data_IF_579274617257
#
_entry.id   IF_579274617257
#
_cell.length_a   1.000
_cell.length_b   1.000
_cell.length_c   1.000
_cell.angle_alpha   90.00
_cell.angle_beta   90.00
_cell.angle_gamma   90.00
#
_symmetry.space_group_name_H-M   'P 1'
#
loop_
_entity.id
_entity.type
_entity.pdbx_description
1 polymer ?
#
# COMPACT_ATOMS: atom_id res chain seq x y z
N UNK A 1 34.04 -63.55 16.56
CA UNK A 1 34.03 -62.52 15.45
C UNK A 1 32.56 -62.89 14.75
N UNK A 2 31.82 -61.39 14.94
CA UNK A 2 30.80 -60.88 14.56
C UNK A 2 30.93 -59.53 14.20
N UNK A 3 31.06 -58.59 13.15
CA UNK A 3 31.38 -57.31 13.14
C UNK A 3 29.58 -56.89 12.91
N UNK A 4 29.53 -55.96 13.58
CA UNK A 4 27.54 -55.40 13.28
C UNK A 4 27.89 -53.82 12.56
N UNK A 5 27.76 -53.82 11.92
CA UNK A 5 27.32 -52.61 10.91
C UNK A 5 26.54 -52.08 11.72
N UNK A 6 26.84 -50.34 11.67
CA UNK A 6 26.29 -49.66 11.91
C UNK A 6 25.76 -48.48 10.81
N UNK A 7 24.39 -49.01 10.55
CA UNK A 7 23.87 -47.77 9.24
C UNK A 7 23.22 -46.67 9.78
N UNK A 8 23.82 -45.52 9.57
CA UNK A 8 23.33 -44.10 10.03
C UNK A 8 22.22 -43.28 8.99
N UNK A 9 21.23 -44.15 9.26
CA UNK A 9 19.90 -43.66 8.36
C UNK A 9 20.04 -41.87 8.23
N UNK A 10 20.28 -41.23 7.03
CA UNK A 10 20.21 -39.82 7.02
C UNK A 10 18.81 -39.52 6.78
N UNK A 11 18.07 -38.94 7.59
CA UNK A 11 16.75 -38.40 7.49
C UNK A 11 17.11 -37.54 6.18
N UNK A 12 15.95 -37.13 5.28
CA UNK A 12 15.57 -36.10 4.28
C UNK A 12 15.82 -34.63 5.10
N UNK A 13 16.55 -34.01 4.69
CA UNK A 13 16.84 -32.27 4.93
C UNK A 13 15.28 -32.05 4.33
N UNK A 14 14.59 -31.57 5.00
CA UNK A 14 13.48 -30.41 4.60
C UNK A 14 13.77 -29.43 4.18
N UNK A 15 13.75 -29.10 2.66
CA UNK A 15 14.45 -27.78 2.57
C UNK A 15 13.43 -26.58 3.25
N UNK A 16 14.47 -26.00 3.83
CA UNK A 16 13.83 -24.22 4.12
C UNK A 16 13.52 -23.38 2.66
N UNK A 17 12.05 -23.49 2.24
CA UNK A 17 12.05 -22.17 1.31
C UNK A 17 12.23 -21.49 2.07
N UNK A 18 13.76 -20.64 1.73
CA UNK A 18 13.67 -19.57 1.79
C UNK A 18 12.24 -18.28 0.95
N UNK A 19 11.73 -17.79 2.35
CA UNK A 19 11.39 -16.92 1.49
C UNK A 19 11.68 -15.78 0.66
N UNK A 20 11.28 -15.72 -0.20
CA UNK A 20 11.99 -15.11 -1.42
C UNK A 20 11.81 -13.83 -0.55
N UNK A 21 12.54 -12.68 -0.50
CA UNK A 21 12.52 -10.88 -0.30
C UNK A 21 11.15 -10.86 -1.49
N UNK A 22 10.25 -9.78 -0.97
CA UNK A 22 9.52 -8.85 -1.62
C UNK A 22 10.98 -7.88 -2.86
N UNK A 23 10.08 -8.51 -4.44
CA UNK A 23 10.64 -7.35 -4.48
C UNK A 23 11.40 -5.85 -4.46
N UNK A 24 12.24 -5.30 -5.24
CA UNK A 24 12.92 -4.31 -5.05
C UNK A 24 12.14 -2.70 -5.38
N UNK A 25 11.67 -2.19 -4.29
CA UNK A 25 10.63 -1.21 -4.77
C UNK A 25 11.40 -0.09 -5.04
N UNK A 26 11.27 0.44 -6.76
CA UNK A 26 12.26 1.58 -7.04
C UNK A 26 11.41 1.85 -8.46
N UNK A 27 11.80 3.38 -9.34
CA UNK A 27 11.21 4.23 -9.87
C UNK A 27 10.91 3.30 -11.19
N UNK A 28 11.54 2.17 -11.75
CA UNK A 28 11.47 1.53 -12.68
C UNK A 28 9.88 0.17 -12.91
N UNK A 29 9.85 -0.36 -11.40
CA UNK A 29 9.11 -1.16 -11.13
C UNK A 29 7.97 -0.45 -11.03
N UNK A 30 7.70 0.59 -10.52
CA UNK A 30 6.59 1.68 -10.00
C UNK A 30 6.35 1.85 -11.94
N UNK A 31 6.71 2.38 -12.87
CA UNK A 31 6.55 2.30 -13.68
C UNK A 31 5.85 1.09 -14.70
N UNK A 32 6.22 0.52 -14.39
CA UNK A 32 6.24 -1.24 -15.01
C UNK A 32 4.70 -1.44 -14.26
N UNK A 33 4.54 -1.63 -13.40
CA UNK A 33 3.09 -1.88 -12.68
C UNK A 33 2.07 -0.74 -13.18
N UNK A 34 2.36 0.96 -12.96
CA UNK A 34 1.54 1.72 -13.26
C UNK A 34 1.06 1.30 -14.63
N UNK A 35 2.12 0.85 -15.86
CA UNK A 35 1.78 0.44 -17.34
C UNK A 35 0.72 -0.97 -17.46
N UNK A 36 0.88 -1.97 -16.51
CA UNK A 36 0.41 -2.71 -16.43
C UNK A 36 -1.20 -2.69 -15.86
N UNK A 37 -1.14 -1.66 -15.05
CA UNK A 37 -3.04 -1.37 -14.54
C UNK A 37 -3.57 -0.34 -15.63
N UNK A 38 -2.57 0.47 -16.50
CA UNK A 38 -3.32 1.07 -17.65
C UNK A 38 -3.58 0.33 -19.29
N UNK A 39 -2.89 -0.79 -19.00
CA UNK A 39 -3.46 -1.88 -19.96
C UNK A 39 -4.64 -2.72 -19.23
N UNK A 40 -5.08 -2.51 -17.89
CA UNK A 40 -5.82 -3.85 -17.33
C UNK A 40 -7.24 -3.34 -16.77
N UNK A 41 -7.01 -1.70 -15.98
CA UNK A 41 -8.43 -1.17 -16.08
C UNK A 41 -9.33 -0.66 -16.80
N UNK A 42 -10.16 -1.29 -17.42
CA UNK A 42 -11.07 -0.52 -18.21
C UNK A 42 -10.76 0.92 -18.41
N UNK A 43 -10.67 1.52 -19.44
CA UNK A 43 -10.42 3.14 -19.87
C UNK A 43 -12.03 3.85 -19.76
N UNK A 44 -12.97 2.83 -19.67
CA UNK A 44 -14.60 3.37 -19.46
C UNK A 44 -14.72 3.45 -17.69
N UNK A 45 -14.02 3.28 -16.48
CA UNK A 45 -14.48 3.08 -15.42
C UNK A 45 -13.96 4.94 -14.96
N UNK A 46 -12.45 5.44 -15.30
CA UNK A 46 -12.22 6.87 -14.53
C UNK A 46 -12.20 7.74 -15.74
N UNK A 47 -12.78 8.55 -15.52
CA UNK A 47 -12.24 10.10 -16.34
C UNK A 47 -10.43 10.32 -17.01
N UNK A 48 -9.86 10.11 -16.24
CA UNK A 48 -8.48 10.32 -16.27
C UNK A 48 -7.86 9.06 -15.69
N UNK A 49 -6.72 8.74 -15.69
CA UNK A 49 -5.29 7.56 -15.49
C UNK A 49 -5.72 7.41 -13.68
N UNK A 50 -5.96 6.65 -13.01
CA UNK A 50 -5.75 6.17 -12.05
C UNK A 50 -4.46 6.56 -11.24
N UNK A 51 -4.62 6.68 -10.16
CA UNK A 51 -3.08 7.23 -9.24
C UNK A 51 -2.91 5.86 -8.45
N UNK A 52 -1.78 5.51 -9.06
CA UNK A 52 -1.34 4.31 -8.17
C UNK A 52 -0.26 4.53 -7.22
N UNK A 53 -0.56 4.43 -6.09
CA UNK A 53 0.30 4.50 -4.71
C UNK A 53 1.17 2.99 -4.61
N UNK A 54 2.23 2.71 -4.52
CA UNK A 54 2.61 1.44 -4.18
C UNK A 54 4.02 1.92 -3.03
N UNK A 55 3.71 0.72 -2.02
CA UNK A 55 4.88 0.79 -1.25
C UNK A 55 5.11 -1.15 -1.19
N UNK A 56 5.97 -1.39 -0.53
CA UNK A 56 6.43 -3.23 -0.39
C UNK A 56 5.54 -4.20 0.06
N UNK A 57 3.95 -3.97 0.28
CA UNK A 57 3.10 -4.85 0.73
C UNK A 57 1.97 -5.11 0.14
N UNK A 58 1.53 -3.27 -0.21
CA UNK A 58 0.00 -3.00 -1.27
C UNK A 58 0.54 -2.38 -2.26
N UNK A 59 -0.35 -2.27 -3.18
CA UNK A 59 -0.30 -1.38 -4.70
C UNK A 59 -2.03 -0.69 -4.34
N UNK A 60 -1.94 0.34 -4.12
CA UNK A 60 -3.63 1.36 -3.89
C UNK A 60 -3.79 1.94 -5.39
N UNK A 61 -5.00 1.22 -5.95
CA UNK A 61 -5.78 1.93 -7.44
C UNK A 61 -6.78 2.93 -7.28
N UNK A 62 -6.07 4.26 -7.62
CA UNK A 62 -7.93 5.46 -6.83
C UNK A 62 -7.85 5.75 -8.25
N UNK A 63 -9.00 5.94 -8.30
CA UNK A 63 -9.57 6.64 -9.97
C UNK A 63 -10.38 7.64 -10.01
N UNK A 64 -10.23 8.40 -10.74
CA UNK A 64 -11.33 9.24 -10.78
C UNK A 64 -12.72 9.11 -11.58
N UNK A 65 -13.77 9.19 -10.96
CA UNK A 65 -14.85 9.44 -11.61
C UNK A 65 -15.31 10.58 -11.96
N UNK A 66 -16.79 10.42 -13.20
CA UNK A 66 -17.15 12.06 -13.48
C UNK A 66 -18.12 12.35 -12.84
N UNK A 67 -18.23 13.61 -12.13
CA UNK A 67 -19.06 14.07 -11.57
C UNK A 67 -20.96 13.54 -11.48
N UNK A 68 -21.51 13.63 -10.60
CA UNK A 68 -23.37 13.50 -11.19
C UNK A 68 -23.33 15.14 -11.96
N UNK A 69 -24.43 14.99 -12.84
CA UNK A 69 -25.36 16.23 -13.40
C UNK A 69 -26.16 16.41 -12.60
N UNK A 70 -25.88 17.23 -11.29
CA UNK A 70 -27.02 17.74 -10.62
C UNK A 70 -27.64 19.25 -10.91
N UNK A 71 -28.92 19.93 -10.65
CA UNK A 71 -29.20 20.80 -10.96
C UNK A 71 -28.47 22.35 -10.51
N UNK A 72 -28.60 23.57 -11.53
CA UNK A 72 -28.26 24.32 -10.97
C UNK A 72 -28.47 24.87 -9.35
N UNK A 73 -27.30 25.35 -8.79
CA UNK A 73 -27.78 25.63 -7.42
C UNK A 73 -28.06 24.72 -6.22
N UNK A 74 -27.78 23.38 -6.68
CA UNK A 74 -27.49 22.21 -5.58
C UNK A 74 -26.71 22.61 -4.70
N UNK A 75 -27.19 22.31 -3.15
CA UNK A 75 -26.18 22.72 -1.89
C UNK A 75 -25.46 21.79 -1.86
N UNK A 76 -24.00 22.16 -0.93
CA UNK A 76 -22.95 21.24 -0.50
C UNK A 76 -23.74 20.07 0.24
N UNK A 77 -24.27 19.81 0.91
CA UNK A 77 -24.56 18.54 1.30
C UNK A 77 -25.19 17.74 0.55
N UNK A 78 -26.05 18.18 -0.86
CA UNK A 78 -26.76 17.74 -1.74
C UNK A 78 -25.89 17.22 -3.04
N UNK A 79 -24.42 17.61 -3.56
CA UNK A 79 -23.20 17.78 -3.78
C UNK A 79 -22.65 16.14 -3.39
N UNK A 80 -22.47 16.69 -2.45
CA UNK A 80 -21.75 15.37 -0.91
C UNK A 80 -22.08 14.08 -1.21
N UNK A 81 -23.76 14.17 -1.07
CA UNK A 81 -24.64 13.01 -1.16
C UNK A 81 -24.65 12.23 -2.92
N UNK A 82 -24.54 12.74 -3.82
CA UNK A 82 -24.63 12.22 -4.96
C UNK A 82 -23.37 12.01 -5.25
N UNK A 83 -22.04 12.76 -5.12
CA UNK A 83 -20.39 12.09 -5.11
C UNK A 83 -20.57 10.65 -3.94
N UNK A 84 -20.89 10.74 -3.28
CA UNK A 84 -20.89 9.51 -2.41
C UNK A 84 -21.93 8.29 -2.70
N UNK A 85 -23.01 8.64 -3.12
CA UNK A 85 -23.87 7.85 -4.51
C UNK A 85 -23.24 7.38 -5.47
N UNK A 86 -22.30 8.23 -6.14
CA UNK A 86 -21.94 7.64 -7.01
C UNK A 86 -20.91 6.58 -7.18
N UNK A 87 -19.70 7.02 -6.09
CA UNK A 87 -18.65 5.89 -5.32
C UNK A 87 -19.48 4.91 -5.41
N UNK A 88 -20.40 4.55 -4.17
CA UNK A 88 -20.85 3.39 -4.21
C UNK A 88 -21.83 2.94 -5.25
N UNK A 89 -22.26 3.01 -6.24
CA UNK A 89 -22.69 2.68 -7.62
C UNK A 89 -21.30 1.98 -8.30
N UNK A 90 -20.22 2.76 -8.46
CA UNK A 90 -18.92 2.01 -8.89
C UNK A 90 -18.55 1.30 -8.13
N UNK A 91 -18.32 1.63 -6.66
CA UNK A 91 -17.78 0.08 -6.04
C UNK A 91 -18.48 -0.81 -6.31
N UNK A 92 -19.95 -1.56 -6.25
CA UNK A 92 -20.93 -2.59 -6.58
C UNK A 92 -21.09 -2.77 -7.59
N UNK A 93 -21.11 -2.00 -8.88
CA UNK A 93 -20.56 -2.72 -10.29
C UNK A 93 -19.37 -3.17 -10.58
N UNK A 94 -18.46 -2.60 -10.16
CA UNK A 94 -17.02 -3.17 -10.57
C UNK A 94 -16.26 -4.20 -9.51
N UNK A 95 -17.18 -4.73 -8.59
CA UNK A 95 -16.43 -5.24 -7.93
C UNK A 95 -16.30 -6.86 -8.10
N UNK A 96 -16.89 -7.48 -9.10
CA UNK A 96 -16.20 -8.64 -9.37
C UNK A 96 -15.12 -8.25 -10.41
N UNK A 97 -15.03 -7.53 -11.61
CA UNK A 97 -14.29 -7.22 -12.40
C UNK A 97 -12.50 -6.38 -11.42
N UNK A 98 -12.83 -5.86 -10.65
CA UNK A 98 -11.23 -5.22 -9.78
C UNK A 98 -11.06 -6.47 -8.81
N UNK A 99 -12.16 -7.61 -8.51
CA UNK A 99 -11.25 -8.70 -7.75
C UNK A 99 -10.19 -9.45 -8.64
N UNK A 100 -10.94 -9.99 -10.24
CA UNK A 100 -10.23 -10.86 -11.01
C UNK A 100 -8.99 -9.38 -11.69
N UNK A 101 -9.15 -8.39 -11.88
CA UNK A 101 -7.56 -7.47 -11.33
C UNK A 101 -7.04 -7.69 -10.58
N UNK A 102 -7.46 -8.02 -9.12
CA UNK A 102 -6.37 -7.95 -8.04
C UNK A 102 -5.84 -9.29 -8.10
N UNK A 103 -6.28 -10.54 -8.43
CA UNK A 103 -5.88 -11.72 -8.43
C UNK A 103 -5.06 -11.76 -9.95
N UNK A 104 -5.23 -11.20 -10.57
CA UNK A 104 -4.31 -11.01 -11.70
C UNK A 104 -2.67 -10.49 -11.26
N UNK A 105 -2.90 -9.34 -10.61
CA UNK A 105 -1.90 -8.45 -9.98
C UNK A 105 -1.24 -9.15 -9.17
N UNK A 106 -1.67 -9.96 -8.32
CA UNK A 106 -1.27 -10.11 -6.38
C UNK A 106 0.34 -11.30 -6.74
N UNK A 107 -0.22 -12.50 -7.70
CA UNK A 107 1.18 -13.19 -8.17
C UNK A 107 2.44 -12.56 -8.80
N UNK A 108 1.89 -11.30 -9.63
CA UNK A 108 2.48 -11.09 -10.65
C UNK A 108 3.34 -9.69 -9.57
N UNK A 109 3.30 -9.00 -8.85
CA UNK A 109 3.67 -8.22 -7.99
C UNK A 109 3.88 -8.54 -6.70
N UNK A 110 3.53 -9.54 -6.37
CA UNK A 110 3.73 -9.60 -4.61
C UNK A 110 3.46 -9.20 -3.81
N UNK A 111 2.12 -7.96 -4.28
CA UNK A 111 1.80 -7.71 -3.32
C UNK A 111 -0.12 -6.99 -3.30
N UNK A 112 -0.57 -7.06 -2.27
CA UNK A 112 -1.98 -6.89 -2.07
C UNK A 112 -2.49 -5.76 -2.84
N UNK A 113 -3.17 -6.30 -3.83
CA UNK A 113 -4.33 -4.65 -4.46
C UNK A 113 -5.60 -3.76 -3.80
N UNK A 114 -5.78 -3.20 -3.27
CA UNK A 114 -6.62 -1.57 -2.66
C UNK A 114 -7.05 -0.69 -3.86
N UNK A 115 -8.30 -0.82 -3.83
CA UNK A 115 -9.15 -0.09 -4.78
C UNK A 115 -9.25 1.06 -4.03
N UNK A 116 -9.65 2.04 -4.41
CA UNK A 116 -10.49 3.63 -4.36
C UNK A 116 -11.27 4.62 -5.46
N UNK A 117 -11.80 5.24 -5.01
CA UNK A 117 -12.56 6.00 -6.10
C UNK A 117 -12.88 7.59 -5.34
N UNK A 118 -12.25 8.85 -5.90
CA UNK A 118 -12.75 9.94 -6.52
C UNK A 118 -13.94 10.13 -6.97
N UNK A 119 -14.75 11.31 -6.74
CA UNK A 119 -15.60 11.87 -7.44
C UNK A 119 -15.78 13.16 -6.73
N UNK A 120 -15.63 14.74 -7.33
CA UNK A 120 -15.57 15.75 -7.07
C UNK A 120 -14.85 15.82 -5.91
N UNK A 121 -15.17 16.51 -4.38
CA UNK A 121 -14.63 16.52 -3.38
C UNK A 121 -14.59 15.55 -2.33
N UNK A 122 -15.17 14.18 -2.90
CA UNK A 122 -15.02 12.86 -2.37
C UNK A 122 -14.28 11.96 -2.63
N UNK A 123 -13.68 11.13 -1.20
CA UNK A 123 -13.00 10.13 -1.81
C UNK A 123 -12.87 8.77 -0.79
N UNK A 124 -12.99 7.26 -1.35
CA UNK A 124 -13.33 6.70 -0.51
C UNK A 124 -12.49 5.45 -0.71
N UNK A 125 -11.41 4.57 -0.21
CA UNK A 125 -10.33 3.27 -0.44
C UNK A 125 -12.00 2.33 0.17
N UNK A 126 -12.29 1.25 -1.24
CA UNK A 126 -13.11 0.39 -1.04
C UNK A 126 -12.39 -0.52 0.26
N UNK A 127 -11.13 -0.72 0.04
CA UNK A 127 -10.15 -2.03 0.66
C UNK A 127 -8.95 -1.21 1.13
N UNK A 128 -8.56 -1.69 2.31
CA UNK A 128 -6.87 -1.13 2.65
C UNK A 128 -6.51 -2.19 3.51
N UNK A 129 -5.25 -2.80 2.99
CA UNK A 129 -4.40 -3.96 3.64
C UNK A 129 -3.93 -3.43 5.04
N UNK A 130 -4.34 -4.12 6.21
CA UNK A 130 -3.67 -3.96 7.02
C UNK A 130 -2.11 -4.91 6.93
N UNK A 131 -1.09 -4.24 7.56
CA UNK A 131 0.27 -4.80 7.41
C UNK A 131 0.35 -5.16 8.91
N UNK A 132 0.70 -6.18 9.59
CA UNK A 132 1.17 -6.47 10.72
C UNK A 132 2.65 -5.58 10.88
N UNK A 133 2.66 -4.68 12.01
CA UNK A 133 4.14 -4.26 12.23
C UNK A 133 4.65 -4.55 13.84
N UNK A 134 5.23 -5.21 14.28
CA UNK A 134 5.65 -5.58 15.71
C UNK A 134 6.95 -4.56 15.43
N UNK A 135 6.43 -3.98 16.60
CA UNK A 135 7.81 -2.93 17.60
C UNK A 135 7.97 -3.83 19.00
N UNK A 136 8.53 -3.54 19.93
CA UNK A 136 9.09 -3.27 21.14
C UNK A 136 8.90 -1.73 22.22
N UNK A 137 7.89 -2.11 23.02
CA UNK A 137 8.28 -0.68 23.28
C UNK A 137 8.51 -1.01 24.98
N UNK A 138 9.24 0.49 25.66
CA UNK A 138 9.45 0.33 26.78
C UNK A 138 8.22 0.61 28.04
N UNK A 139 8.49 0.89 29.08
CA UNK A 139 7.16 0.81 29.90
C UNK A 139 6.78 2.15 29.58
N UNK A 140 7.60 3.51 29.63
CA UNK A 140 6.88 4.64 29.29
C UNK A 140 5.75 4.48 28.48
N UNK A 141 6.63 4.18 27.49
CA UNK A 141 5.66 4.42 26.05
C UNK A 141 4.35 3.27 25.96
N UNK A 142 4.23 2.35 26.70
CA UNK A 142 3.08 1.16 26.61
C UNK A 142 1.93 2.19 27.88
N UNK A 143 2.67 2.61 28.65
CA UNK A 143 1.64 3.63 29.85
C UNK A 143 0.56 4.56 28.68
N UNK A 144 1.77 5.53 28.33
CA UNK A 144 0.85 6.07 27.33
C UNK A 144 0.23 5.78 26.34
N UNK A 145 -0.18 4.65 25.47
CA UNK A 145 -0.60 3.46 24.98
C UNK A 145 -1.97 3.16 25.85
N UNK A 146 -1.95 2.89 27.31
CA UNK A 146 -2.45 2.67 28.28
C UNK A 146 -3.90 3.36 28.82
N UNK A 147 -3.02 5.08 28.63
CA UNK A 147 -3.61 6.13 29.02
C UNK A 147 -5.27 6.28 27.71
N UNK A 148 -4.35 6.19 26.26
CA UNK A 148 -5.21 6.75 25.33
C UNK A 148 -6.44 5.62 25.07
N UNK A 149 -6.27 4.10 26.25
CA UNK A 149 -7.16 2.92 25.71
C UNK A 149 -8.13 3.55 27.27
N UNK A 150 -7.57 3.96 28.37
CA UNK A 150 -8.15 4.42 29.41
C UNK A 150 -9.49 5.48 29.38
N UNK A 151 -8.48 6.27 28.21
CA UNK A 151 -9.24 8.25 27.74
C UNK A 151 -10.79 7.73 26.42
N UNK A 152 -10.67 6.42 26.19
CA UNK A 152 -11.69 5.82 25.23
C UNK A 152 -11.32 5.90 24.03
N UNK A 153 -9.90 6.78 23.74
CA UNK A 153 -9.32 7.24 22.18
C UNK A 153 -9.42 5.95 21.51
N UNK A 154 -8.83 4.92 21.91
CA UNK A 154 -8.75 3.13 21.47
C UNK A 154 -8.86 1.86 22.27
N UNK A 155 -8.86 1.16 21.19
CA UNK A 155 -9.89 -0.24 22.11
C UNK A 155 -8.23 -0.99 22.43
N UNK A 156 -7.23 -0.69 22.08
CA UNK A 156 -6.28 -1.44 22.06
C UNK A 156 -5.07 -1.19 22.23
N UNK A 157 -4.05 -1.58 22.28
CA UNK A 157 -2.43 -1.34 21.72
C UNK A 157 -2.08 -0.76 20.82
N UNK A 158 -2.65 -1.71 19.71
CA UNK A 158 -2.45 -1.23 18.19
C UNK A 158 -2.85 -0.26 17.68
N UNK A 159 -3.92 -0.47 17.78
CA UNK A 159 -5.38 0.75 17.98
C UNK A 159 -4.83 2.13 17.72
N UNK A 160 -4.31 2.24 19.44
CA UNK A 160 -3.52 3.54 20.11
C UNK A 160 -2.35 3.77 19.23
N UNK A 161 -1.12 2.87 19.14
CA UNK A 161 -0.21 2.94 18.34
C UNK A 161 -0.79 3.24 16.85
N UNK A 162 -1.72 2.64 16.18
CA UNK A 162 -1.90 3.17 14.87
C UNK A 162 -2.17 4.36 15.18
N UNK A 163 -3.11 5.07 15.76
CA UNK A 163 -3.75 6.51 16.65
C UNK A 163 -2.41 7.60 16.18
N UNK A 164 -1.16 7.06 16.97
CA UNK A 164 -0.40 7.53 16.94
C UNK A 164 -0.05 8.07 15.95
N UNK A 165 0.65 7.35 15.05
CA UNK A 165 1.23 7.34 13.58
C UNK A 165 0.85 8.07 12.75
N UNK A 166 -0.83 7.78 12.92
CA UNK A 166 -1.96 8.64 11.87
C UNK A 166 -1.95 10.43 12.26
N UNK A 167 -1.52 10.12 14.08
CA UNK A 167 -1.37 11.92 14.27
C UNK A 167 -0.63 12.89 13.53
N UNK A 168 1.08 11.80 13.98
CA UNK A 168 2.21 12.33 13.60
C UNK A 168 1.93 12.38 12.09
N UNK A 169 1.29 11.55 11.26
CA UNK A 169 1.33 11.95 10.13
C UNK A 169 0.32 13.11 9.25
N UNK A 170 -0.16 13.45 10.45
CA UNK A 170 -1.65 14.70 10.32
C UNK A 170 -0.66 16.10 10.65
N UNK A 171 -0.11 16.12 11.47
CA UNK A 171 0.59 17.27 11.81
C UNK A 171 2.04 17.25 11.47
N UNK A 172 2.55 16.29 11.13
CA UNK A 172 3.82 16.60 10.40
C UNK A 172 3.92 16.34 8.96
N UNK A 173 2.80 16.77 8.42
CA UNK A 173 2.99 16.23 7.01
C UNK A 173 3.60 16.91 6.13
N UNK A 174 4.32 18.49 6.26
CA UNK A 174 5.42 19.03 5.62
C UNK A 174 6.58 17.99 5.84
N UNK A 175 7.10 17.57 6.91
CA UNK A 175 8.60 17.44 7.68
C UNK A 175 8.73 16.09 6.95
N UNK A 176 7.32 14.58 6.74
CA UNK A 176 7.11 14.04 6.45
C UNK A 176 7.74 13.87 4.60
N UNK A 177 6.71 14.94 3.93
CA UNK A 177 7.23 14.91 2.66
C UNK A 177 8.39 15.19 2.52
N UNK A 178 9.03 16.32 2.82
CA UNK A 178 10.21 16.66 2.94
C UNK A 178 11.40 15.49 3.18
N UNK A 179 11.12 14.89 3.95
CA UNK A 179 12.16 13.82 4.30
C UNK A 179 11.86 12.33 2.85
N UNK A 180 10.65 11.91 2.43
CA UNK A 180 10.63 11.79 1.62
C UNK A 180 10.99 11.81 0.02
N UNK A 181 11.18 13.49 -0.33
CA UNK A 181 11.42 14.01 -1.24
C UNK A 181 13.23 14.08 -0.94
N UNK A 182 14.09 14.10 0.59
CA UNK A 182 15.42 13.76 0.44
C UNK A 182 15.47 12.16 0.15
N UNK A 183 14.85 11.47 0.37
CA UNK A 183 14.94 9.94 -0.20
C UNK A 183 15.03 9.51 -1.13
N UNK A 184 14.72 10.26 -1.80
CA UNK A 184 14.11 9.94 -3.55
C UNK A 184 15.19 10.64 -3.98
N UNK A 185 15.90 11.80 -3.88
CA UNK A 185 17.13 11.96 -4.28
C UNK A 185 18.48 11.25 -3.70
N UNK A 186 18.61 10.24 -2.87
CA UNK A 186 19.21 9.94 -2.19
C UNK A 186 18.86 8.28 -3.25
N UNK A 187 17.84 7.58 -3.51
CA UNK A 187 17.61 6.80 -4.36
C UNK A 187 18.31 6.98 -5.74
N UNK A 188 17.68 8.17 -6.29
CA UNK A 188 18.77 8.81 -7.51
C UNK A 188 20.09 8.50 -7.54
N UNK A 189 20.80 9.01 -6.56
CA UNK A 189 21.84 9.23 -6.39
C UNK A 189 22.83 7.44 -6.48
N UNK A 190 22.13 6.39 -5.80
CA UNK A 190 22.60 4.84 -5.38
C UNK A 190 21.92 4.21 -7.10
N UNK A 191 20.80 4.87 -7.80
CA UNK A 191 20.77 4.31 -9.13
C UNK A 191 21.80 4.33 -10.09
N UNK A 192 22.39 5.81 -9.75
CA UNK A 192 23.70 6.11 -10.84
C UNK A 192 24.46 5.69 -10.61
N UNK A 193 24.81 4.42 -9.13
CA UNK A 193 26.38 4.16 -9.05
C UNK A 193 27.20 5.22 -8.80
N UNK A 194 28.85 4.59 -8.70
CA UNK A 194 29.99 5.34 -8.49
C UNK A 194 30.44 5.32 -9.91
N UNK A 195 30.38 6.83 -10.45
CA UNK A 195 31.30 7.00 -11.67
C UNK A 195 32.88 6.29 -11.56
N UNK A 196 32.73 5.39 -12.87
CA UNK A 196 33.69 4.54 -13.12
C UNK A 196 34.71 5.86 -13.70
N UNK A 197 35.16 6.10 -12.58
CA UNK A 197 36.76 6.83 -13.12
C UNK A 197 37.47 6.54 -14.61
N UNK A 198 37.33 7.14 -15.90
CA UNK A 198 37.80 6.85 -16.75
C UNK A 198 38.89 7.30 -16.44
N UNK A 199 39.85 6.24 -16.86
CA UNK A 199 41.23 6.13 -16.25
C UNK A 199 41.95 6.91 -17.51
N UNK A 200 42.29 8.38 -17.22
CA UNK A 200 43.51 8.68 -18.49
C UNK A 200 44.68 7.80 -18.16
N UNK A 201 45.07 6.97 -19.11
CA UNK A 201 46.27 6.40 -19.43
C UNK A 201 46.85 7.15 -20.34
#
# INVERSE_FOLDING_TARGET
>A
MTQTSNDSGRGPQRGRRRAASPPPSGPEQERLIGAWFAGRVPGTWFSESPTIGIDSDEIQVVGKLAPPQLPDGAGEDEVRGAEQARISGFREETRGARIRIADEAQPAFRRVVSWGAECGGSRVLFTTAGVPVMTRLRMDDRQALDTLIDAGVARSRSEALAWCVRLVAQHEAEWISELRQAMSAVEEVRSKGPRSGAGKG
#
